data_IF_780964444121
#
_entry.id   IF_780964444121
#
_cell.length_a   1.000
_cell.length_b   1.000
_cell.length_c   1.000
_cell.angle_alpha   90.00
_cell.angle_beta   90.00
_cell.angle_gamma   90.00
#
_symmetry.space_group_name_H-M   'P 1'
#
loop_
_entity.id
_entity.type
_entity.pdbx_description
1 polymer ?
#
# COMPACT_ATOMS: atom_id res chain seq x y z
N UNK A 1 17.50 -1.10 -18.54
CA UNK A 1 16.97 0.09 -17.04
C UNK A 1 15.31 -0.07 -17.06
N UNK A 2 15.06 -0.16 -16.11
CA UNK A 2 13.40 -0.03 -15.77
C UNK A 2 12.99 1.31 -15.74
N UNK A 3 12.19 1.68 -16.58
CA UNK A 3 11.31 2.83 -17.03
C UNK A 3 10.35 3.07 -15.27
N UNK A 4 11.20 3.46 -14.65
CA UNK A 4 10.08 4.07 -13.49
C UNK A 4 9.00 5.14 -13.80
N UNK A 5 9.33 5.94 -15.07
CA UNK A 5 8.68 7.27 -15.17
C UNK A 5 7.41 6.69 -15.43
N UNK A 6 7.37 5.70 -16.31
CA UNK A 6 6.08 4.69 -17.09
C UNK A 6 5.32 4.22 -15.94
N UNK A 7 5.56 4.34 -14.66
CA UNK A 7 4.68 3.82 -13.66
C UNK A 7 3.80 4.41 -13.07
N UNK A 8 4.44 6.10 -13.28
CA UNK A 8 3.65 7.41 -12.54
C UNK A 8 2.95 7.85 -13.77
N UNK A 9 1.14 7.99 -13.02
CA UNK A 9 0.52 9.40 -13.91
C UNK A 9 1.25 10.62 -14.04
N UNK A 10 -0.02 11.30 -14.57
CA UNK A 10 0.22 12.77 -14.91
C UNK A 10 0.34 13.43 -13.28
N UNK A 11 1.28 14.13 -13.22
CA UNK A 11 1.38 14.88 -11.77
C UNK A 11 -0.24 15.06 -11.06
N UNK A 12 -0.96 15.86 -11.63
CA UNK A 12 -2.69 16.42 -11.22
C UNK A 12 -3.07 15.17 -10.81
N UNK A 13 -2.50 13.67 -10.96
CA UNK A 13 -3.38 12.03 -10.92
C UNK A 13 -2.49 11.55 -9.68
N UNK A 14 -1.60 11.99 -9.41
CA UNK A 14 -0.90 11.30 -7.89
C UNK A 14 -1.73 11.08 -6.91
N UNK A 15 -2.65 12.38 -6.78
CA UNK A 15 -3.07 12.20 -5.53
C UNK A 15 -4.90 11.60 -5.73
N UNK A 16 -5.00 11.47 -7.02
CA UNK A 16 -6.55 10.98 -7.23
C UNK A 16 -6.41 9.42 -7.28
N UNK A 17 -6.98 8.60 -6.01
CA UNK A 17 -7.02 7.38 -5.98
C UNK A 17 -8.23 7.08 -5.52
N UNK A 18 -9.10 7.60 -5.67
CA UNK A 18 -10.58 7.08 -5.42
C UNK A 18 -11.22 6.08 -6.70
N UNK A 19 -10.36 5.85 -7.62
CA UNK A 19 -10.52 4.93 -8.82
C UNK A 19 -10.28 3.65 -8.44
N UNK A 20 -9.40 3.36 -7.85
CA UNK A 20 -8.84 2.35 -6.85
C UNK A 20 -9.79 1.55 -5.65
N UNK A 21 -10.61 0.33 -5.55
CA UNK A 21 -11.19 0.13 -4.26
C UNK A 21 -10.00 -0.04 -3.24
N UNK A 22 -10.84 0.43 -1.91
CA UNK A 22 -9.68 -0.31 -0.72
C UNK A 22 -8.99 -1.74 -0.41
N UNK A 23 -10.20 -2.38 -0.54
CA UNK A 23 -9.87 -3.60 -0.98
C UNK A 23 -11.12 -4.15 -2.56
N UNK A 24 -10.19 -4.95 -3.41
CA UNK A 24 -10.98 -6.14 -3.87
C UNK A 24 -10.03 -7.54 -3.16
N UNK A 25 -12.04 -8.01 -2.62
CA UNK A 25 -11.34 -9.71 -1.44
C UNK A 25 -11.97 -10.54 -3.19
N UNK A 26 -12.84 -10.12 -3.92
CA UNK A 26 -13.11 -11.05 -4.98
C UNK A 26 -12.21 -11.41 -5.69
N UNK A 27 -11.37 -10.72 -6.18
CA UNK A 27 -10.37 -10.99 -7.08
C UNK A 27 -8.91 -11.20 -6.45
N UNK A 28 -8.94 -11.07 -5.11
CA UNK A 28 -8.04 -11.88 -4.18
C UNK A 28 -8.15 -13.15 -3.93
N UNK A 29 -8.94 -13.09 -3.76
CA UNK A 29 -9.86 -14.93 -3.22
C UNK A 29 -9.74 -15.54 -4.45
N UNK A 30 -9.95 -15.26 -5.63
CA UNK A 30 -9.77 -15.57 -6.82
C UNK A 30 -8.10 -16.08 -7.12
N UNK A 31 -7.44 -15.38 -7.34
CA UNK A 31 -5.92 -15.26 -7.47
C UNK A 31 -5.14 -15.87 -6.43
N UNK A 32 -5.56 -16.28 -5.21
CA UNK A 32 -5.34 -17.29 -4.00
C UNK A 32 -6.19 -18.60 -4.31
N UNK A 33 -7.02 -18.80 -4.54
CA UNK A 33 -7.69 -19.90 -4.78
C UNK A 33 -8.94 -20.35 -3.86
N UNK A 34 -8.58 -19.62 -2.91
CA UNK A 34 -9.44 -19.96 -1.60
C UNK A 34 -9.83 -18.71 -1.16
N UNK A 35 -11.15 -18.46 -0.69
CA UNK A 35 -11.35 -17.33 0.57
C UNK A 35 -11.08 -17.62 1.65
N UNK A 36 -10.95 -18.60 1.67
CA UNK A 36 -10.30 -18.84 3.51
C UNK A 36 -8.62 -18.50 3.76
N UNK A 37 -8.14 -19.10 2.29
CA UNK A 37 -6.55 -18.46 2.32
C UNK A 37 -6.78 -17.02 2.28
N UNK A 38 -7.67 -16.24 1.72
CA UNK A 38 -7.73 -14.62 1.37
C UNK A 38 -7.38 -14.41 3.30
N UNK A 39 -8.61 -14.97 3.82
CA UNK A 39 -9.04 -14.36 5.47
C UNK A 39 -8.00 -14.20 6.18
N UNK A 40 -7.17 -15.87 6.12
CA UNK A 40 -5.93 -16.04 6.96
C UNK A 40 -4.32 -14.89 6.48
N UNK A 41 -4.55 -14.68 5.28
CA UNK A 41 -3.71 -13.65 4.59
C UNK A 41 -3.75 -11.95 5.02
N UNK A 42 -5.66 -11.95 5.03
CA UNK A 42 -5.61 -10.50 6.03
C UNK A 42 -5.62 -10.29 7.26
N UNK A 43 -5.92 -11.35 7.91
CA UNK A 43 -5.76 -11.66 9.47
C UNK A 43 -4.11 -11.30 9.92
N UNK A 44 -3.17 -12.61 8.97
CA UNK A 44 -1.78 -12.37 9.18
C UNK A 44 -1.21 -10.29 8.78
N UNK A 45 -1.91 -10.07 7.67
CA UNK A 45 -1.78 -8.93 7.41
C UNK A 45 -1.87 -7.66 8.49
N UNK A 46 -2.80 -7.63 8.96
CA UNK A 46 -3.56 -6.66 9.99
C UNK A 46 -2.54 -6.98 11.55
N UNK A 47 -2.42 -8.40 12.14
CA UNK A 47 -2.12 -8.48 13.14
C UNK A 47 -0.35 -8.43 13.29
N UNK A 48 0.22 -8.82 12.14
CA UNK A 48 1.58 -8.77 12.20
C UNK A 48 2.42 -8.07 11.18
N UNK A 49 1.82 -8.14 10.15
CA UNK A 49 3.03 -7.41 9.01
C UNK A 49 3.05 -6.06 8.95
N UNK A 50 1.96 -5.17 9.04
CA UNK A 50 1.67 -3.71 8.56
C UNK A 50 1.99 -3.18 10.43
N UNK A 51 2.08 -3.49 11.34
CA UNK A 51 2.86 -2.66 12.51
C UNK A 51 3.74 -2.80 12.99
N UNK A 52 4.86 -3.66 12.13
CA UNK A 52 6.00 -3.29 12.37
C UNK A 52 6.76 -2.82 11.44
N UNK A 53 5.75 -2.64 9.93
CA UNK A 53 6.22 -2.04 8.69
C UNK A 53 5.78 -0.38 8.53
N UNK A 54 4.69 -0.39 9.20
CA UNK A 54 4.27 1.18 9.29
C UNK A 54 5.25 1.92 10.51
N UNK A 55 5.58 1.46 11.83
CA UNK A 55 6.30 1.64 12.63
C UNK A 55 7.90 2.15 12.01
N UNK A 56 8.34 0.95 11.28
CA UNK A 56 9.35 1.52 10.61
C UNK A 56 10.01 2.36 9.34
N UNK A 57 8.57 2.40 8.88
CA UNK A 57 8.40 3.66 7.41
C UNK A 57 8.17 4.98 8.11
N UNK A 58 7.61 5.13 9.27
CA UNK A 58 8.00 6.25 10.42
C UNK A 58 8.73 6.54 10.79
N UNK A 59 9.55 5.48 11.32
CA UNK A 59 11.37 5.72 12.13
C UNK A 59 11.92 6.12 11.32
N UNK A 60 12.20 5.55 9.34
CA UNK A 60 12.56 6.10 8.39
C UNK A 60 12.40 7.39 8.11
N UNK A 61 11.28 8.10 7.70
CA UNK A 61 10.91 9.55 7.41
C UNK A 61 11.35 10.26 8.61
N UNK A 62 10.96 10.32 9.76
CA UNK A 62 11.30 10.70 11.04
C UNK A 62 12.86 11.05 10.86
N UNK A 63 13.90 10.36 10.37
CA UNK A 63 15.23 10.91 9.82
C UNK A 63 15.75 11.14 9.12
N UNK A 64 14.46 11.44 7.89
CA UNK A 64 14.75 12.15 6.38
C UNK A 64 15.39 10.49 5.72
N UNK A 65 14.93 9.51 5.72
CA UNK A 65 15.70 8.70 5.21
C UNK A 65 14.91 8.11 4.04
N UNK A 66 14.81 9.04 3.69
CA UNK A 66 13.81 8.78 1.69
C UNK A 66 14.23 6.95 1.52
N UNK A 67 15.48 6.82 1.17
CA UNK A 67 15.95 5.30 0.88
C UNK A 67 15.29 4.25 1.71
N UNK A 68 15.26 4.55 2.41
CA UNK A 68 14.37 3.08 3.79
C UNK A 68 13.19 3.02 3.51
N UNK A 69 12.20 4.65 3.67
CA UNK A 69 11.10 4.85 3.83
C UNK A 69 10.52 4.40 1.98
N UNK A 70 10.95 4.15 1.20
CA UNK A 70 10.13 4.10 0.19
C UNK A 70 10.78 2.43 -0.40
N UNK A 71 11.45 2.01 0.51
CA UNK A 71 11.86 0.73 0.43
C UNK A 71 10.92 0.37 1.48
N UNK A 72 10.62 0.54 2.45
CA UNK A 72 9.56 -0.52 3.32
C UNK A 72 8.07 0.22 2.66
N UNK A 73 8.12 1.00 1.88
CA UNK A 73 6.92 1.32 0.74
C UNK A 73 6.93 -0.02 -0.17
N UNK A 74 7.68 -0.15 -1.28
CA UNK A 74 7.87 -1.18 -1.72
C UNK A 74 7.59 -2.68 -1.30
N UNK A 75 7.80 -2.72 0.09
CA UNK A 75 7.21 -4.04 0.85
C UNK A 75 5.98 -3.89 1.13
N UNK A 76 5.76 -3.07 1.69
CA UNK A 76 4.13 -3.08 2.08
C UNK A 76 3.66 -3.20 0.82
N UNK A 77 3.44 -2.39 -0.63
CA UNK A 77 3.13 -2.79 -1.65
C UNK A 77 3.03 -4.06 -2.12
N UNK A 78 4.29 -4.72 -1.47
CA UNK A 78 4.16 -6.61 -1.93
C UNK A 78 3.34 -7.46 -1.11
N UNK A 79 2.75 -7.01 0.15
CA UNK A 79 1.50 -7.58 0.86
C UNK A 79 0.25 -7.13 0.44
N UNK A 80 0.22 -5.98 -0.04
CA UNK A 80 -0.75 -5.28 -0.41
C UNK A 80 -1.63 -6.07 -1.99
N UNK A 81 -0.64 -6.55 -2.80
CA UNK A 81 -1.16 -6.96 -4.18
C UNK A 81 -1.71 -8.28 -3.80
N UNK A 82 -1.18 -9.32 -2.94
CA UNK A 82 -1.67 -10.62 -2.49
C UNK A 82 -3.08 -10.60 -1.88
N UNK A 83 -3.30 -9.41 -1.33
CA UNK A 83 -4.69 -9.58 -0.28
C UNK A 83 -5.86 -8.43 -1.18
N UNK A 84 -5.52 -7.90 -2.37
CA UNK A 84 -6.19 -7.20 -3.22
C UNK A 84 -6.15 -5.86 -2.34
N UNK A 85 -5.19 -5.11 -1.84
CA UNK A 85 -5.24 -3.37 -1.29
C UNK A 85 -5.14 -2.75 -2.01
N UNK A 86 -5.96 -2.49 -3.31
CA UNK A 86 -5.70 -1.91 -4.73
C UNK A 86 -5.11 -0.65 -4.15
N UNK A 87 -5.76 0.34 -3.86
CA UNK A 87 -5.90 1.73 -3.55
C UNK A 87 -4.44 1.83 -2.45
N UNK A 88 -3.90 1.20 -1.37
CA UNK A 88 -2.77 0.66 -0.65
C UNK A 88 -1.41 0.41 -1.43
N UNK A 89 -2.13 -0.53 -2.66
CA UNK A 89 -0.82 -1.01 -3.63
C UNK A 89 -0.32 0.38 -4.43
N UNK A 90 -1.18 0.84 -5.33
CA UNK A 90 -1.03 2.60 -5.85
C UNK A 90 -0.86 3.23 -5.19
N UNK A 91 -0.99 3.92 -3.79
CA UNK A 91 -0.20 4.93 -2.95
C UNK A 91 1.16 4.51 -2.92
N UNK A 92 1.72 2.82 -2.19
CA UNK A 92 2.96 2.41 -2.25
C UNK A 92 4.10 2.92 -3.43
N UNK A 93 3.17 2.63 -4.58
CA UNK A 93 4.00 2.53 -5.57
C UNK A 93 4.01 3.82 -6.03
N UNK A 94 3.39 4.74 -5.73
CA UNK A 94 3.78 6.29 -6.39
C UNK A 94 4.45 6.64 -5.88
N UNK A 95 4.85 6.30 -4.20
CA UNK A 95 5.77 7.16 -3.77
C UNK A 95 6.98 6.61 -4.06
N UNK A 96 7.50 4.81 -3.72
CA UNK A 96 8.76 4.71 -4.43
C UNK A 96 9.18 5.04 -6.03
N UNK A 97 8.02 5.51 -6.59
CA UNK A 97 8.19 5.44 -7.84
C UNK A 97 8.62 6.75 -8.29
N UNK A 98 8.03 7.92 -7.66
CA UNK A 98 8.61 9.37 -7.21
C UNK A 98 9.64 9.55 -6.92
N UNK A 99 10.09 8.82 -5.60
CA UNK A 99 11.75 8.80 -5.20
C UNK A 99 12.79 8.11 -6.67
N UNK A 100 12.15 7.08 -6.82
CA UNK A 100 13.45 6.59 -8.15
C UNK A 100 13.50 6.96 -9.25
N UNK A 101 12.68 8.36 -9.96
CA UNK A 101 13.18 9.18 -10.45
C UNK A 101 13.45 9.88 -10.25
N UNK A 102 14.15 10.54 -8.83
CA UNK A 102 14.83 11.34 -9.03
C UNK A 102 14.15 12.97 -8.18
N UNK A 103 12.70 12.47 -8.69
CA UNK A 103 11.85 13.92 -8.13
C UNK A 103 11.77 13.82 -6.36
N UNK A 104 11.71 14.95 -5.80
CA UNK A 104 11.65 15.30 -4.45
C UNK A 104 10.44 16.47 -4.14
N UNK A 105 9.68 17.19 -4.68
CA UNK A 105 8.91 18.05 -4.88
C UNK A 105 7.30 17.52 -4.04
N UNK A 106 7.00 16.66 -4.21
CA UNK A 106 5.57 15.79 -4.04
C UNK A 106 6.12 14.99 -3.01
N UNK A 107 7.37 14.50 -2.14
CA UNK A 107 7.56 13.49 -1.67
C UNK A 107 7.21 13.22 -0.23
N UNK A 108 6.68 14.24 0.12
CA UNK A 108 6.18 14.18 1.45
C UNK A 108 4.62 14.42 1.54
N UNK A 109 3.91 14.79 0.58
CA UNK A 109 2.45 15.14 0.16
C UNK A 109 2.33 13.48 -0.11
N UNK A 110 3.10 12.28 -0.58
CA UNK A 110 2.78 11.45 -1.25
C UNK A 110 3.16 10.55 0.11
N UNK A 111 4.06 10.83 0.90
CA UNK A 111 4.09 10.12 2.18
C UNK A 111 2.79 10.31 3.14
N UNK A 112 2.09 11.28 2.91
CA UNK A 112 1.22 11.49 4.18
C UNK A 112 -0.01 11.01 3.23
N UNK A 113 -0.26 11.12 2.34
CA UNK A 113 -0.95 9.84 0.83
C UNK A 113 -0.94 8.48 1.49
N UNK A 114 0.23 8.29 1.47
CA UNK A 114 0.57 6.80 1.83
C UNK A 114 0.04 6.44 2.98
N UNK A 115 0.37 6.99 3.78
CA UNK A 115 -0.19 6.87 5.62
C UNK A 115 -1.63 7.22 5.65
N UNK A 116 -2.14 7.80 5.02
CA UNK A 116 -3.57 7.87 4.97
C UNK A 116 -4.58 6.81 4.27
N UNK A 117 -3.86 6.20 3.00
CA UNK A 117 -4.61 5.48 2.58
C UNK A 117 -4.13 3.60 3.37
N UNK A 118 -3.17 3.44 3.74
CA UNK A 118 -2.49 2.44 4.57
C UNK A 118 -3.74 2.48 5.23
N UNK A 119 -3.83 3.66 6.04
CA UNK A 119 -5.06 3.40 7.36
C UNK A 119 -6.39 2.84 6.80
N UNK A 120 -6.72 4.04 6.09
CA UNK A 120 -8.20 3.45 5.06
C UNK A 120 -8.38 2.15 4.83
N UNK A 121 -7.39 1.49 4.52
CA UNK A 121 -7.58 0.46 3.72
C UNK A 121 -7.27 -0.85 5.01
N UNK A 122 -6.86 -0.26 5.69
CA UNK A 122 -6.42 -1.25 7.57
C UNK A 122 -8.09 -1.80 8.26
N UNK A 123 -8.62 -0.25 7.92
CA UNK A 123 -10.04 -0.43 8.94
C UNK A 123 -11.19 -0.84 7.76
N UNK A 124 -11.14 -1.06 5.94
CA UNK A 124 -11.78 -1.43 5.33
C UNK A 124 -11.46 -2.82 5.73
N UNK A 125 -10.21 -3.49 5.26
CA UNK A 125 -9.72 -5.27 6.04
C UNK A 125 -11.06 -5.73 7.17
N UNK A 126 -10.54 -4.71 8.38
CA UNK A 126 -11.00 -5.30 9.42
C UNK A 126 -12.38 -4.98 9.28
N UNK A 127 -12.94 -4.29 8.70
CA UNK A 127 -14.65 -4.59 8.24
C UNK A 127 -15.00 -5.49 7.54
N UNK A 128 -14.38 -6.09 6.51
CA UNK A 128 -14.15 -7.12 5.90
C UNK A 128 -14.53 -8.37 6.04
N UNK A 129 -13.26 -8.49 7.42
CA UNK A 129 -13.32 -9.73 8.15
C UNK A 129 -14.44 -9.73 8.91
N UNK A 130 -14.68 -8.90 9.71
CA UNK A 130 -15.83 -9.02 10.66
C UNK A 130 -17.53 -8.97 9.93
N UNK A 131 -17.23 -9.18 8.94
CA UNK A 131 -18.67 -9.35 7.78
C UNK A 131 -18.80 -11.07 7.26
N UNK A 132 -17.14 -11.78 7.58
CA UNK A 132 -17.02 -12.96 6.99
C UNK A 132 -16.25 -13.81 8.03
N UNK A 133 -16.48 -13.69 8.82
CA UNK A 133 -15.93 -14.42 10.52
C UNK A 133 -17.53 -15.61 10.42
N UNK A 134 -17.82 -16.34 9.69
CA UNK A 134 -19.50 -16.82 9.70
C UNK A 134 -18.72 -18.28 9.58
#
# INVERSE_FOLDING_TARGET
>A
MRNYAADLPAQENLFNLDEFPLLDADEAARAMGSKDILLQMLDLMLNQAMVEDLSQMKAAHGNNDWDKTQQIAHKIKGGAVYVGAVRMKMACQYLERYWKTGQRELLEQLYEQTLRVIDDSLDEIRRWLASNEL
#
